data_IF_722989930491
#
_entry.id   IF_722989930491
#
_cell.length_a   1.000
_cell.length_b   1.000
_cell.length_c   1.000
_cell.angle_alpha   90.00
_cell.angle_beta   90.00
_cell.angle_gamma   90.00
#
_symmetry.space_group_name_H-M   'P 1'
#
loop_
_entity.id
_entity.type
_entity.pdbx_description
1 polymer ?
#
# COMPACT_ATOMS: atom_id res chain seq x y z
N UNK A 1 0.62 -1.11 15.26
CA UNK A 1 0.83 -1.10 13.86
C UNK A 1 1.14 -2.16 13.27
N UNK A 2 1.00 -2.76 12.27
CA UNK A 2 0.96 -4.55 12.01
C UNK A 2 2.16 -4.06 11.20
N UNK A 3 3.41 -5.16 11.31
CA UNK A 3 4.40 -4.96 10.64
C UNK A 3 4.04 -5.89 9.18
N UNK A 4 4.49 -4.99 8.10
CA UNK A 4 4.17 -5.48 6.96
C UNK A 4 5.29 -7.37 6.68
N UNK A 5 4.20 -8.18 6.67
CA UNK A 5 5.19 -9.78 6.13
C UNK A 5 5.60 -9.46 4.49
N UNK A 6 6.63 -9.15 4.20
CA UNK A 6 7.19 -9.12 2.88
C UNK A 6 7.40 -10.59 2.24
N UNK A 7 7.35 -11.45 3.16
CA UNK A 7 7.42 -13.03 2.41
C UNK A 7 5.59 -13.25 1.95
N UNK A 8 5.01 -12.86 3.07
CA UNK A 8 3.93 -13.36 2.00
C UNK A 8 3.61 -12.22 0.92
N UNK A 9 3.38 -10.72 0.97
CA UNK A 9 3.63 -10.00 -0.04
C UNK A 9 4.22 -10.59 -1.05
N UNK A 10 5.15 -11.29 -0.77
CA UNK A 10 6.14 -11.84 -2.74
C UNK A 10 5.56 -12.79 -2.73
N UNK A 11 4.80 -13.70 -2.05
CA UNK A 11 3.60 -14.96 -2.52
C UNK A 11 2.69 -14.17 -3.23
N UNK A 12 1.46 -13.19 -2.31
CA UNK A 12 0.51 -12.62 -3.21
C UNK A 12 1.16 -11.77 -4.48
N UNK A 13 2.07 -11.12 -4.70
CA UNK A 13 2.31 -10.46 -5.66
C UNK A 13 2.55 -11.21 -6.91
N UNK A 14 3.15 -12.79 -6.81
CA UNK A 14 3.15 -13.86 -8.16
C UNK A 14 1.72 -13.82 -8.64
N UNK A 15 0.43 -13.92 -7.72
CA UNK A 15 -0.57 -14.12 -8.22
C UNK A 15 -1.31 -13.07 -8.55
N UNK A 16 -0.95 -11.73 -8.26
CA UNK A 16 -1.44 -10.45 -8.41
C UNK A 16 -1.39 -10.18 -9.84
N UNK A 17 -2.80 -9.53 -10.42
CA UNK A 17 -2.73 -9.00 -12.21
C UNK A 17 -2.05 -7.79 -12.16
N UNK A 18 -1.88 -7.26 -10.82
CA UNK A 18 -0.54 -6.08 -11.10
C UNK A 18 1.09 -6.20 -10.35
N UNK A 19 1.69 -7.41 -10.67
CA UNK A 19 2.51 -7.38 -10.23
C UNK A 19 4.01 -6.49 -10.64
N UNK A 20 3.51 -6.07 -11.89
CA UNK A 20 4.59 -4.85 -12.49
C UNK A 20 4.32 -3.83 -11.55
N UNK A 21 3.47 -3.19 -10.60
CA UNK A 21 3.42 -2.43 -10.08
C UNK A 21 3.10 -2.61 -8.48
N UNK A 22 4.38 -2.56 -7.55
CA UNK A 22 4.53 -3.02 -6.24
C UNK A 22 3.68 -2.55 -5.68
N UNK A 23 3.77 -0.91 -5.42
CA UNK A 23 2.94 -0.39 -4.59
C UNK A 23 1.24 -0.52 -4.67
N UNK A 24 1.13 -0.76 -6.02
CA UNK A 24 -0.70 -1.17 -6.30
C UNK A 24 -0.96 -2.13 -5.21
N UNK A 25 0.11 -3.33 -6.13
CA UNK A 25 -0.24 -4.66 -5.29
C UNK A 25 0.23 -4.61 -3.83
N UNK A 26 1.00 -3.73 -3.13
CA UNK A 26 0.77 -3.70 -1.68
C UNK A 26 -0.30 -3.12 -1.19
N UNK A 27 -0.91 -2.30 -1.75
CA UNK A 27 -2.19 -1.67 -1.18
C UNK A 27 -3.16 -2.59 -1.18
N UNK A 28 -3.27 -3.40 -2.56
CA UNK A 28 -4.33 -4.45 -2.70
C UNK A 28 -4.32 -5.64 -1.34
N UNK A 29 -2.80 -5.79 -0.99
CA UNK A 29 -1.90 -6.65 -0.25
C UNK A 29 -2.65 -6.29 1.14
N UNK A 30 -2.65 -5.08 1.68
CA UNK A 30 -2.76 -4.34 3.00
C UNK A 30 -4.59 -5.10 2.88
N UNK A 31 -5.29 -4.53 2.17
CA UNK A 31 -6.55 -4.41 1.79
C UNK A 31 -7.30 -5.38 2.09
N UNK A 32 -6.53 -6.71 1.41
CA UNK A 32 -7.24 -8.10 0.84
C UNK A 32 -6.51 -8.80 2.22
N UNK A 33 -5.07 -8.90 2.77
CA UNK A 33 -4.54 -9.50 3.99
C UNK A 33 -4.91 -9.25 5.04
N UNK A 34 -4.88 -7.82 5.20
CA UNK A 34 -5.20 -6.89 6.80
C UNK A 34 -6.54 -6.55 6.85
N UNK A 35 -7.33 -6.48 5.86
CA UNK A 35 -8.70 -6.24 5.88
C UNK A 35 -8.53 -4.47 6.27
N UNK A 36 -7.55 -3.87 5.66
CA UNK A 36 -7.35 -2.21 5.94
C UNK A 36 -8.25 -1.78 4.80
N UNK A 37 -8.88 -0.82 5.53
CA UNK A 37 -10.30 -0.12 4.64
C UNK A 37 -9.96 1.59 4.77
N UNK A 38 -9.61 1.66 5.41
CA UNK A 38 -8.73 3.23 5.63
C UNK A 38 -7.87 3.39 5.21
N UNK A 39 -7.88 4.44 4.34
CA UNK A 39 -6.28 5.46 4.05
C UNK A 39 -5.21 5.90 4.98
N UNK A 40 -6.36 6.42 5.72
CA UNK A 40 -5.41 6.62 7.09
C UNK A 40 -4.45 5.77 7.67
N UNK A 41 -5.14 4.31 8.24
CA UNK A 41 -4.15 3.23 8.72
C UNK A 41 -3.40 2.31 7.88
N UNK A 42 -4.05 2.36 6.61
CA UNK A 42 -2.62 2.12 5.14
C UNK A 42 -1.72 3.20 5.01
N UNK A 43 -1.72 4.05 5.51
CA UNK A 43 -0.80 5.07 5.39
C UNK A 43 0.07 4.96 6.45
N UNK A 44 -0.30 5.54 7.31
CA UNK A 44 0.52 5.10 8.82
C UNK A 44 1.41 3.68 8.72
N UNK A 45 0.98 2.54 8.70
CA UNK A 45 0.94 0.92 8.16
C UNK A 45 2.61 1.01 7.38
N UNK A 46 2.53 2.00 6.31
CA UNK A 46 3.31 2.07 5.02
C UNK A 46 4.63 3.15 5.40
N UNK A 47 3.96 4.40 5.94
CA UNK A 47 5.24 4.86 6.42
C UNK A 47 6.08 4.42 7.84
N UNK A 48 5.38 3.74 8.72
CA UNK A 48 5.97 2.98 9.76
C UNK A 48 7.36 1.58 9.01
N UNK A 49 6.97 1.27 7.92
CA UNK A 49 8.09 0.05 7.10
C UNK A 49 8.81 0.66 5.67
N UNK A 50 10.32 1.32 6.46
CA UNK A 50 11.06 1.43 5.74
C UNK A 50 10.91 1.37 3.82
N UNK A 51 10.60 -0.43 3.61
CA UNK A 51 10.57 -0.25 1.78
C UNK A 51 9.27 0.03 1.63
N UNK A 52 8.11 -0.28 2.41
CA UNK A 52 6.62 0.48 1.83
C UNK A 52 6.72 2.04 2.21
N UNK A 53 7.50 3.05 3.02
CA UNK A 53 7.79 4.43 2.62
C UNK A 53 8.35 4.75 1.70
N UNK A 54 9.87 4.10 1.30
CA UNK A 54 10.22 4.16 -0.15
C UNK A 54 9.05 4.47 -1.42
N UNK A 55 8.33 3.36 -1.03
CA UNK A 55 7.16 3.32 -2.32
C UNK A 55 6.22 4.50 -1.70
N UNK A 56 6.07 5.04 -1.24
CA UNK A 56 5.09 6.36 -0.44
C UNK A 56 6.18 7.34 -1.48
N UNK A 57 7.06 7.55 -0.89
CA UNK A 57 8.05 8.75 -1.29
C UNK A 57 8.53 8.51 -3.02
N UNK A 58 8.31 7.21 -3.81
CA UNK A 58 8.70 7.78 -5.18
C UNK A 58 7.20 8.18 -6.00
N UNK A 59 6.05 8.36 -5.03
CA UNK A 59 4.92 8.61 -5.54
C UNK A 59 4.50 10.26 -5.00
N UNK A 60 5.33 10.66 -4.30
CA UNK A 60 4.88 11.82 -3.94
C UNK A 60 3.85 12.04 -2.70
N UNK A 61 3.54 10.99 -2.16
CA UNK A 61 2.88 10.44 -1.07
C UNK A 61 3.23 10.25 0.19
N UNK A 62 3.07 11.82 0.62
CA UNK A 62 3.75 11.93 2.18
C UNK A 62 2.73 12.88 3.41
N UNK A 63 1.65 12.54 3.27
CA UNK A 63 0.64 12.18 4.53
C UNK A 63 -0.60 11.29 3.73
N UNK A 64 -0.84 11.24 4.86
CA UNK A 64 -2.57 10.49 4.25
C UNK A 64 -3.69 11.00 3.43
N UNK A 65 -3.70 12.00 3.10
CA UNK A 65 -4.48 13.04 2.52
C UNK A 65 -4.10 12.53 1.14
N UNK A 66 -2.59 12.59 0.81
CA UNK A 66 -2.30 12.29 -0.08
C UNK A 66 -2.40 10.63 -0.92
N UNK A 67 -2.49 9.65 -0.26
CA UNK A 67 -2.71 8.61 -0.29
C UNK A 67 -4.13 8.90 -0.05
N UNK A 68 -5.28 9.34 0.44
CA UNK A 68 -6.63 9.26 0.46
C UNK A 68 -7.29 9.74 -1.24
N UNK A 69 -6.32 11.25 -1.50
CA UNK A 69 -6.42 11.74 -3.10
C UNK A 69 -5.74 10.49 -4.11
N UNK A 70 -5.31 9.23 -3.89
CA UNK A 70 -4.72 8.62 -5.06
C UNK A 70 -5.64 7.71 -4.97
N UNK A 71 -6.17 6.90 -3.81
CA UNK A 71 -7.16 6.16 -3.74
C UNK A 71 -8.82 6.62 -4.68
N UNK A 72 -9.36 8.18 -4.29
CA UNK A 72 -9.66 8.59 -4.97
C UNK A 72 -10.37 8.89 -6.02
N UNK A 73 -9.08 9.29 -6.56
CA UNK A 73 -8.41 9.61 -8.14
C UNK A 73 -9.24 8.76 -9.02
N UNK A 74 -9.47 7.08 -8.62
CA UNK A 74 -9.94 6.26 -9.85
C UNK A 74 -11.79 6.85 -9.76
N UNK A 75 -12.06 7.54 -9.36
CA UNK A 75 -13.92 7.67 -9.22
C UNK A 75 -14.20 8.98 -10.14
N UNK A 76 -13.40 9.57 -10.73
CA UNK A 76 -13.85 10.87 -11.82
C UNK A 76 -13.84 10.47 -13.62
#
# INVERSE_FOLDING_TARGET
>A
MIDINWEEFKIFKQHSAKKENNFETLLDFLKSYYSMTNPSEIYETMANDETAKLMLKKRDLNSNADLEKHLFKCFE
#
